data_IF_769878399442
#
_entry.id   IF_769878399442
#
_cell.length_a   1.000
_cell.length_b   1.000
_cell.length_c   1.000
_cell.angle_alpha   90.00
_cell.angle_beta   90.00
_cell.angle_gamma   90.00
#
_symmetry.space_group_name_H-M   'P 1'
#
loop_
_entity.id
_entity.type
_entity.pdbx_description
1 polymer ?
#
# COMPACT_ATOMS: atom_id res chain seq x y z
N UNK A 1 -42.23 32.44 -8.32
CA UNK A 1 -42.15 31.89 -6.98
C UNK A 1 -41.23 30.52 -6.99
N UNK A 2 -40.27 30.65 -6.92
CA UNK A 2 -39.47 30.90 -5.08
C UNK A 2 -39.76 29.96 -4.94
N UNK A 3 -38.95 28.61 -3.77
CA UNK A 3 -38.15 29.30 -2.57
C UNK A 3 -37.18 28.12 -2.53
N UNK A 4 -35.87 28.27 -2.03
CA UNK A 4 -35.22 27.48 -1.44
C UNK A 4 -35.65 26.64 -0.16
N UNK A 5 -35.16 25.25 0.28
CA UNK A 5 -34.69 24.98 1.37
C UNK A 5 -33.69 23.75 1.44
N UNK A 6 -32.95 24.37 1.85
CA UNK A 6 -31.45 23.20 2.84
C UNK A 6 -32.24 22.73 3.58
N UNK A 7 -31.89 21.19 3.65
CA UNK A 7 -31.46 20.69 5.50
C UNK A 7 -30.39 20.21 5.53
N UNK A 8 -28.98 20.40 6.00
CA UNK A 8 -28.36 19.43 6.57
C UNK A 8 -28.81 18.49 7.84
N UNK A 9 -28.32 17.09 8.17
CA UNK A 9 -27.81 16.64 9.34
C UNK A 9 -27.41 15.45 9.37
N UNK A 10 -26.03 15.34 9.61
CA UNK A 10 -24.98 14.11 9.45
C UNK A 10 -25.31 13.01 10.43
N UNK A 11 -24.84 12.11 10.64
CA UNK A 11 -24.00 11.29 10.89
C UNK A 11 -24.38 9.52 11.13
N UNK A 12 -22.95 8.92 11.35
CA UNK A 12 -23.12 7.38 10.87
C UNK A 12 -23.00 6.62 9.77
N UNK A 13 -21.66 6.62 9.19
CA UNK A 13 -21.48 5.27 8.40
C UNK A 13 -21.49 4.58 7.40
N UNK A 14 -21.80 5.70 5.99
CA UNK A 14 -21.89 4.76 5.11
C UNK A 14 -19.88 4.73 4.30
N UNK A 15 -19.46 3.52 3.23
CA UNK A 15 -18.51 3.78 2.74
C UNK A 15 -19.01 3.82 1.16
N UNK A 16 -18.14 4.41 0.76
CA UNK A 16 -18.15 4.69 -0.31
C UNK A 16 -16.82 4.07 -1.64
N UNK A 17 -17.29 2.93 -1.54
CA UNK A 17 -15.93 2.65 -2.36
C UNK A 17 -16.45 2.48 -4.38
N UNK A 18 -15.96 3.21 -4.82
CA UNK A 18 -15.43 3.36 -5.95
C UNK A 18 -14.18 3.02 -6.45
N UNK A 19 -14.71 1.72 -7.51
CA UNK A 19 -13.58 0.78 -8.32
C UNK A 19 -13.90 1.76 -9.72
N UNK A 20 -12.74 2.18 -10.07
CA UNK A 20 -12.48 2.16 -11.75
C UNK A 20 -13.04 3.54 -13.04
N UNK A 21 -11.98 3.96 -13.54
CA UNK A 21 -12.12 4.77 -14.91
C UNK A 21 -11.89 6.33 -14.50
N UNK A 22 -10.76 6.59 -14.76
CA UNK A 22 -10.65 8.34 -15.51
C UNK A 22 -11.91 8.86 -15.74
N UNK A 23 -11.65 10.27 -14.81
CA UNK A 23 -12.61 11.65 -15.15
C UNK A 23 -11.51 12.69 -14.30
N UNK A 24 -11.05 13.43 -15.06
CA UNK A 24 -10.31 14.66 -14.60
C UNK A 24 -11.84 15.64 -14.29
N UNK A 25 -11.61 15.82 -12.75
CA UNK A 25 -12.24 16.90 -12.04
C UNK A 25 -11.35 17.55 -11.52
N UNK A 26 -11.05 18.86 -12.72
CA UNK A 26 -10.41 20.17 -11.94
C UNK A 26 -11.27 21.13 -11.37
N UNK A 27 -11.00 21.24 -10.42
CA UNK A 27 -12.18 22.54 -9.51
C UNK A 27 -10.66 23.74 -9.23
N UNK A 28 -10.66 24.58 -9.77
CA UNK A 28 -9.57 25.86 -9.04
C UNK A 28 -10.68 26.80 -8.42
N UNK A 29 -10.08 26.42 -7.39
CA UNK A 29 -10.48 27.49 -6.21
C UNK A 29 -9.56 27.64 -5.29
N UNK A 30 -8.57 28.92 -5.66
CA UNK A 30 -8.16 29.81 -4.78
C UNK A 30 -8.43 29.81 -2.90
N UNK A 31 -7.98 29.23 -2.31
CA UNK A 31 -7.72 30.09 -1.21
C UNK A 31 -6.26 29.34 -0.98
N UNK A 32 -5.44 30.57 -0.40
CA UNK A 32 -3.95 30.32 0.12
C UNK A 32 -3.84 30.25 1.71
N UNK A 33 -3.83 28.80 2.18
CA UNK A 33 -3.35 28.24 2.55
C UNK A 33 -2.32 27.18 2.13
N UNK A 34 -0.81 26.62 2.47
CA UNK A 34 0.03 25.45 1.91
C UNK A 34 -0.70 24.19 2.49
N UNK A 35 -1.64 23.48 2.32
CA UNK A 35 -2.61 22.37 2.40
C UNK A 35 -1.02 21.64 2.41
N UNK A 36 -0.39 21.22 3.34
CA UNK A 36 0.58 20.26 4.00
C UNK A 36 0.04 18.37 3.33
N UNK A 37 -0.18 18.45 1.91
CA UNK A 37 -0.43 17.41 1.30
C UNK A 37 -0.73 16.34 1.91
N UNK A 38 -1.05 16.02 2.68
CA UNK A 38 -1.30 14.39 3.59
C UNK A 38 -1.29 13.77 2.84
N UNK A 39 -0.23 13.39 1.86
CA UNK A 39 0.07 12.32 1.05
C UNK A 39 -0.65 11.61 1.69
N UNK A 40 -2.11 10.48 1.09
CA UNK A 40 -2.56 9.50 2.16
C UNK A 40 -1.67 7.83 1.25
N UNK A 41 -0.95 7.48 2.14
CA UNK A 41 0.20 6.19 1.10
C UNK A 41 -0.55 5.76 0.86
N UNK A 42 0.33 5.66 -0.85
CA UNK A 42 -0.22 4.84 -1.83
C UNK A 42 0.19 3.42 -1.56
N UNK A 43 -0.21 2.88 -2.45
CA UNK A 43 0.39 1.18 -2.79
C UNK A 43 2.13 1.56 -3.26
N UNK A 44 2.02 2.39 -4.01
CA UNK A 44 3.43 2.90 -5.00
C UNK A 44 4.58 3.55 -3.64
N UNK A 45 4.09 4.50 -2.62
CA UNK A 45 4.83 4.16 -1.55
C UNK A 45 4.79 3.50 -0.69
N UNK A 46 4.30 2.98 -0.16
CA UNK A 46 4.27 1.46 0.52
C UNK A 46 5.10 0.55 0.03
N UNK A 47 5.09 0.01 -1.72
CA UNK A 47 5.96 -0.45 -2.58
C UNK A 47 7.85 0.43 -2.36
N UNK A 48 8.07 1.52 -2.58
CA UNK A 48 9.26 1.82 -2.69
C UNK A 48 9.99 1.37 -1.25
N UNK A 49 9.29 1.94 0.41
CA UNK A 49 9.41 1.49 1.26
C UNK A 49 9.97 -0.12 1.64
N UNK A 50 9.05 -0.46 1.33
CA UNK A 50 8.82 -2.63 1.32
C UNK A 50 10.32 -3.16 0.75
N UNK A 51 10.72 -2.30 -0.66
CA UNK A 51 11.58 -2.42 -1.17
C UNK A 51 13.14 -2.06 -0.67
N UNK A 52 12.96 -0.67 -0.41
CA UNK A 52 13.95 0.05 0.96
C UNK A 52 14.13 -1.19 2.27
N UNK A 53 12.98 -1.42 2.66
CA UNK A 53 13.02 -2.70 3.44
C UNK A 53 13.61 -4.06 3.33
N UNK A 54 13.29 -4.39 2.36
CA UNK A 54 13.82 -5.93 1.84
C UNK A 54 15.77 -5.49 1.76
N UNK A 55 15.66 -4.52 1.01
CA UNK A 55 17.35 -3.50 0.85
C UNK A 55 18.45 -4.83 2.15
N UNK A 56 17.51 -3.79 3.35
CA UNK A 56 17.76 -3.93 4.34
C UNK A 56 18.12 -5.30 5.14
N UNK A 57 17.23 -5.98 4.74
CA UNK A 57 17.40 -7.51 5.02
C UNK A 57 18.15 -8.18 4.41
N UNK A 58 18.98 -7.95 3.28
CA UNK A 58 19.43 -8.31 2.42
C UNK A 58 20.97 -7.89 2.76
N UNK A 59 21.43 -6.68 3.59
CA UNK A 59 22.43 -6.51 3.78
C UNK A 59 22.80 -7.32 5.29
N UNK A 60 21.54 -7.42 5.98
CA UNK A 60 21.34 -8.76 7.53
C UNK A 60 21.62 -9.62 7.18
N UNK A 61 21.76 -10.10 5.53
CA UNK A 61 21.87 -11.61 5.21
C UNK A 61 20.94 -12.44 5.15
N UNK A 62 19.90 -11.77 5.48
CA UNK A 62 18.39 -12.63 5.70
C UNK A 62 17.54 -12.76 4.48
N UNK A 63 17.80 -14.38 3.91
CA UNK A 63 17.50 -14.82 2.48
C UNK A 63 15.80 -15.17 1.98
N UNK A 64 15.09 -15.62 3.55
CA UNK A 64 14.20 -16.34 3.97
C UNK A 64 13.37 -15.76 5.03
N UNK A 65 11.77 -15.11 5.00
CA UNK A 65 11.31 -14.73 6.02
C UNK A 65 10.12 -15.82 6.16
N UNK A 66 9.66 -16.15 7.31
CA UNK A 66 8.49 -16.63 7.86
C UNK A 66 7.46 -16.03 7.88
N UNK A 67 6.05 -15.80 7.31
CA UNK A 67 4.71 -15.34 7.72
C UNK A 67 5.15 -13.84 6.77
N UNK A 68 5.52 -13.85 5.60
CA UNK A 68 5.72 -12.47 4.96
C UNK A 68 4.90 -11.11 5.13
N UNK A 69 3.19 -11.93 4.70
CA UNK A 69 2.33 -11.07 5.17
C UNK A 69 1.71 -10.25 6.51
N UNK A 70 2.26 -10.96 7.76
CA UNK A 70 2.25 -10.92 9.05
C UNK A 70 3.37 -9.95 9.06
N UNK A 71 4.47 -9.74 8.57
CA UNK A 71 5.75 -9.06 8.88
C UNK A 71 5.11 -7.79 8.02
N UNK A 72 4.60 -7.34 7.21
CA UNK A 72 4.76 -6.59 6.24
C UNK A 72 3.77 -5.54 7.21
N UNK A 73 2.32 -6.50 7.58
CA UNK A 73 1.65 -5.72 8.48
C UNK A 73 1.77 -4.88 9.73
N UNK A 74 3.14 -5.85 10.27
CA UNK A 74 4.01 -5.17 11.64
C UNK A 74 4.87 -3.78 11.22
N UNK A 75 5.56 -4.09 9.97
CA UNK A 75 6.53 -3.07 10.15
C UNK A 75 5.62 -1.93 9.17
N UNK A 76 5.11 -1.93 8.34
CA UNK A 76 4.09 -0.91 7.64
C UNK A 76 2.86 -0.56 8.07
N UNK A 77 2.51 -1.20 9.49
CA UNK A 77 1.14 -0.72 10.10
C UNK A 77 0.18 -0.90 8.92
N UNK A 78 0.16 -2.31 8.12
CA UNK A 78 -0.67 -2.26 7.18
C UNK A 78 -2.28 -3.44 7.30
N UNK A 79 -3.17 -2.83 7.31
CA UNK A 79 -4.43 -3.95 7.40
C UNK A 79 -3.81 -5.21 6.36
N UNK A 80 -4.87 -6.50 6.35
CA UNK A 80 -4.28 -7.64 5.68
C UNK A 80 -4.46 -7.48 4.37
N UNK A 81 -5.43 -6.60 4.09
CA UNK A 81 -5.64 -6.80 2.07
C UNK A 81 -4.30 -5.70 1.24
N UNK A 82 -4.38 -4.68 2.33
CA UNK A 82 -3.14 -3.80 1.53
C UNK A 82 -1.95 -4.66 1.79
N UNK A 83 -1.96 -5.24 2.82
CA UNK A 83 -0.41 -6.31 3.15
C UNK A 83 0.08 -7.42 2.25
N UNK A 84 -1.82 -7.95 1.82
CA UNK A 84 -1.35 -8.83 0.72
C UNK A 84 -1.21 -8.07 -0.63
N UNK A 85 -1.79 -7.08 -0.84
CA UNK A 85 -1.53 -6.46 -2.23
C UNK A 85 0.20 -5.99 -2.69
N UNK A 86 0.60 -5.66 -1.30
CA UNK A 86 1.61 -5.34 -1.61
C UNK A 86 2.94 -6.47 -1.36
N UNK A 87 2.77 -7.39 -0.88
CA UNK A 87 3.17 -8.71 -0.76
C UNK A 87 3.32 -9.25 -2.53
N UNK A 88 2.65 -9.50 -3.21
CA UNK A 88 2.03 -9.43 -4.57
C UNK A 88 2.58 -8.69 -5.67
N UNK A 89 2.62 -7.12 -5.03
CA UNK A 89 3.50 -6.29 -5.91
C UNK A 89 4.96 -6.42 -5.59
N UNK A 90 5.57 -7.15 -4.56
CA UNK A 90 7.00 -7.22 -3.90
C UNK A 90 7.16 -8.61 -4.60
N UNK A 91 6.10 -9.77 -5.19
CA UNK A 91 6.90 -10.83 -5.67
C UNK A 91 6.55 -10.13 -7.51
N UNK A 92 6.08 -9.89 -7.93
CA UNK A 92 5.79 -9.15 -9.44
C UNK A 92 7.16 -8.00 -9.41
N UNK A 93 7.77 -7.34 -8.75
CA UNK A 93 8.64 -6.64 -9.30
C UNK A 93 10.43 -7.59 -8.60
N UNK A 94 10.44 -8.64 -8.14
CA UNK A 94 10.82 -9.57 -8.59
C UNK A 94 11.90 -9.25 -7.29
N UNK A 95 11.80 -8.82 -5.87
CA UNK A 95 12.10 -8.80 -4.88
C UNK A 95 12.15 -9.70 -4.19
N UNK A 96 11.09 -10.55 -4.03
CA UNK A 96 11.24 -12.05 -3.35
C UNK A 96 10.01 -12.78 -4.01
N UNK A 97 10.04 -14.18 -3.59
CA UNK A 97 8.88 -14.79 -4.68
C UNK A 97 8.26 -15.60 -3.28
N UNK A 98 7.27 -15.80 -2.75
CA UNK A 98 6.38 -16.71 -2.08
C UNK A 98 6.19 -18.25 -2.13
N UNK A 99 6.67 -18.90 -1.23
CA UNK A 99 6.31 -20.24 -1.17
C UNK A 99 5.49 -20.47 0.10
N UNK A 100 5.72 -22.25 0.23
CA UNK A 100 4.96 -23.18 1.16
C UNK A 100 6.07 -23.95 1.61
N UNK A 101 6.13 -23.79 2.96
CA UNK A 101 7.83 -24.15 3.55
C UNK A 101 6.98 -26.09 3.61
N UNK A 102 8.24 -26.77 4.33
CA UNK A 102 8.00 -27.92 4.45
C UNK A 102 6.98 -28.25 5.60
N UNK A 103 6.72 -27.27 6.74
CA UNK A 103 6.07 -27.41 7.94
C UNK A 103 4.36 -26.54 7.69
N UNK A 104 4.18 -26.51 6.25
CA UNK A 104 3.19 -25.83 5.62
C UNK A 104 2.54 -24.17 6.08
N UNK A 105 3.98 -23.44 6.11
CA UNK A 105 4.22 -22.07 6.29
C UNK A 105 4.51 -21.24 5.05
N UNK A 106 3.07 -20.08 5.12
CA UNK A 106 3.65 -19.33 4.11
C UNK A 106 5.16 -18.34 4.42
N UNK A 107 5.78 -18.37 3.38
CA UNK A 107 7.01 -17.87 3.61
C UNK A 107 8.03 -17.33 2.33
N UNK A 108 8.38 -16.07 2.47
CA UNK A 108 9.14 -15.42 0.78
C UNK A 108 10.50 -15.62 0.99
N UNK A 109 11.40 -16.38 0.07
CA UNK A 109 12.91 -16.06 -0.21
C UNK A 109 12.91 -14.97 -1.21
N UNK A 110 13.79 -13.79 -0.41
CA UNK A 110 14.24 -13.00 -0.77
C UNK A 110 15.55 -13.06 -1.89
N UNK A 111 15.32 -12.11 -3.12
CA UNK A 111 16.32 -12.68 -4.24
C UNK A 111 16.82 -11.22 -4.11
N UNK A 112 18.58 -11.72 -4.59
CA UNK A 112 19.29 -10.12 -4.61
C UNK A 112 18.62 -9.87 -5.73
N UNK A 113 18.78 -8.52 -6.06
CA UNK A 113 19.37 -8.00 -7.27
C UNK A 113 20.34 -8.27 -7.92
N UNK A 114 20.47 -9.43 -8.67
CA UNK A 114 21.23 -9.72 -9.73
C UNK A 114 21.33 -7.89 -10.61
N UNK A 115 22.55 -7.19 -10.66
CA UNK A 115 22.10 -5.82 -11.59
C UNK A 115 22.46 -6.38 -12.60
N UNK A 116 21.05 -6.46 -13.34
CA UNK A 116 21.85 -6.66 -15.01
C UNK A 116 22.27 -5.51 -15.39
N UNK A 117 23.65 -5.78 -15.44
CA UNK A 117 24.78 -5.40 -16.37
C UNK A 117 24.24 -5.18 -17.97
#
# INVERSE_FOLDING_TARGET
>A
MQTRRQFLATLGGVVVLVYGSALSLRVTGETNDPEVQGESPTLASDLEQASAWIARLRQQQIHVLAGPVSRLQREFRLGYGRACALAQCLEQHGEWSLFVDGAGARSARIHGVTPQL
#
